data_IF_775213909746
#
_entry.id   IF_775213909746
#
_cell.length_a   1.000
_cell.length_b   1.000
_cell.length_c   1.000
_cell.angle_alpha   90.00
_cell.angle_beta   90.00
_cell.angle_gamma   90.00
#
_symmetry.space_group_name_H-M   'P 1'
#
loop_
_entity.id
_entity.type
_entity.pdbx_description
1 polymer ?
#
# COMPACT_ATOMS: atom_id res chain seq x y z
N UNK A 1 12.81 -11.22 12.91
CA UNK A 1 13.81 -11.10 14.16
C UNK A 1 14.08 -10.55 14.71
N UNK A 2 15.78 -9.81 14.03
CA UNK A 2 16.40 -8.80 14.60
C UNK A 2 15.71 -7.33 15.23
N UNK A 3 15.11 -7.32 14.25
CA UNK A 3 14.28 -5.84 14.53
C UNK A 3 13.77 -5.78 15.45
N UNK A 4 12.84 -7.48 15.61
CA UNK A 4 12.14 -7.42 17.10
C UNK A 4 12.97 -7.15 17.82
N UNK A 5 13.72 -8.03 18.23
CA UNK A 5 14.83 -8.12 19.24
C UNK A 5 15.90 -6.47 19.46
N UNK A 6 15.67 -5.89 18.69
CA UNK A 6 16.29 -4.29 18.83
C UNK A 6 15.12 -3.65 19.69
N UNK A 7 13.85 -4.03 19.21
CA UNK A 7 12.69 -3.17 19.59
C UNK A 7 12.67 -3.76 21.08
N UNK A 8 12.51 -5.09 21.53
CA UNK A 8 12.40 -5.21 22.74
C UNK A 8 13.54 -4.32 24.13
N UNK A 9 14.83 -4.42 23.22
CA UNK A 9 16.20 -4.05 23.99
C UNK A 9 16.01 -2.58 24.18
N UNK A 10 14.82 -2.07 23.05
CA UNK A 10 14.91 -0.10 23.41
C UNK A 10 13.38 -0.26 24.66
N UNK A 11 13.15 -0.89 24.79
CA UNK A 11 12.03 -1.62 26.03
C UNK A 11 10.79 -1.35 25.54
N UNK A 12 10.25 -1.34 24.11
CA UNK A 12 8.99 -1.35 23.41
C UNK A 12 7.85 -1.82 24.02
N UNK A 13 8.45 -3.46 24.50
CA UNK A 13 8.14 -4.24 24.49
C UNK A 13 7.18 -4.25 26.22
N UNK A 14 7.66 -3.39 26.66
CA UNK A 14 7.53 -3.29 28.33
C UNK A 14 6.45 -2.25 28.56
N UNK A 15 5.97 -1.44 26.94
CA UNK A 15 5.18 -0.41 27.17
C UNK A 15 3.95 -0.64 27.40
N UNK A 16 2.63 -0.33 28.32
CA UNK A 16 1.32 -0.97 28.33
C UNK A 16 0.90 -1.46 27.34
N UNK A 17 0.52 -0.73 26.80
CA UNK A 17 0.01 -0.48 25.08
C UNK A 17 -0.11 -1.69 24.48
N UNK A 18 1.80 -2.25 23.87
CA UNK A 18 2.08 -2.75 23.39
C UNK A 18 2.51 -4.12 24.23
N UNK A 19 2.19 -4.33 24.93
CA UNK A 19 2.12 -5.81 26.03
C UNK A 19 0.56 -5.89 26.61
N UNK A 20 -0.53 -4.89 25.94
CA UNK A 20 -1.89 -5.29 26.01
C UNK A 20 -1.82 -6.01 24.63
N UNK A 21 -1.44 -5.51 23.90
CA UNK A 21 -1.11 -5.99 21.94
C UNK A 21 -0.64 -7.40 21.82
N UNK A 22 0.24 -7.27 22.68
CA UNK A 22 1.17 -8.98 22.41
C UNK A 22 0.25 -9.85 23.11
N UNK A 23 -0.08 -9.76 24.12
CA UNK A 23 -0.93 -10.34 24.25
C UNK A 23 -1.87 -10.83 24.11
N UNK A 24 -3.34 -9.89 23.75
CA UNK A 24 -4.05 -9.67 22.43
C UNK A 24 -3.79 -10.82 21.17
N UNK A 25 -2.67 -10.62 20.65
CA UNK A 25 -2.01 -11.58 19.45
C UNK A 25 -1.93 -13.14 20.02
N UNK A 26 -1.54 -13.29 21.21
CA UNK A 26 -1.21 -14.72 21.77
C UNK A 26 -2.41 -14.54 22.06
N UNK A 27 -3.93 -14.19 22.36
CA UNK A 27 -5.19 -14.92 23.22
C UNK A 27 -6.17 -15.48 21.59
N UNK A 28 -5.57 -14.54 20.67
CA UNK A 28 -5.90 -14.48 18.85
C UNK A 28 -5.52 -15.64 18.29
N UNK A 29 -4.04 -16.02 18.13
CA UNK A 29 -3.38 -16.90 17.58
C UNK A 29 -3.90 -18.47 18.73
N UNK A 30 -4.20 -18.94 19.93
CA UNK A 30 -4.62 -19.62 20.77
C UNK A 30 -6.01 -19.94 20.28
N UNK A 31 -6.92 -19.02 20.30
CA UNK A 31 -8.71 -19.10 19.98
C UNK A 31 -8.42 -19.68 18.49
N UNK A 32 -7.86 -18.93 17.52
CA UNK A 32 -8.25 -19.71 16.23
C UNK A 32 -7.42 -21.09 16.27
N UNK A 33 -6.35 -21.38 16.63
CA UNK A 33 -5.74 -23.01 17.09
C UNK A 33 -7.05 -23.41 17.64
N UNK A 34 -7.57 -23.32 18.53
CA UNK A 34 -8.42 -23.99 19.73
C UNK A 34 -9.60 -24.59 18.68
N UNK A 35 -10.45 -23.39 17.97
CA UNK A 35 -11.27 -23.51 16.76
C UNK A 35 -10.98 -24.54 15.67
N UNK A 36 -9.56 -24.58 14.99
CA UNK A 36 -9.45 -25.55 13.97
C UNK A 36 -9.37 -26.75 14.67
N UNK A 37 -9.08 -26.99 15.92
CA UNK A 37 -8.90 -28.01 16.63
C UNK A 37 -10.27 -28.90 16.87
N UNK A 38 -11.05 -28.29 17.06
CA UNK A 38 -12.68 -28.61 17.21
C UNK A 38 -12.78 -28.59 15.83
N UNK A 39 -12.85 -28.09 15.13
CA UNK A 39 -13.31 -28.45 13.72
C UNK A 39 -14.02 -30.21 13.32
N UNK A 40 -15.10 -29.90 13.21
CA UNK A 40 -15.49 -31.80 12.87
C UNK A 40 -15.75 -32.31 14.22
N UNK A 41 -15.45 -32.23 15.35
CA UNK A 41 -16.22 -32.73 16.23
C UNK A 41 -17.27 -32.60 16.72
N UNK A 42 -18.03 -33.78 16.84
CA UNK A 42 -19.82 -33.52 17.47
C UNK A 42 -19.68 -33.39 18.74
N UNK A 43 -20.57 -32.21 19.31
CA UNK A 43 -20.59 -31.70 19.86
C UNK A 43 -19.57 -30.58 21.02
N UNK A 44 -18.90 -30.49 19.87
CA UNK A 44 -17.81 -29.13 20.52
C UNK A 44 -18.72 -27.92 20.68
N UNK A 45 -18.70 -27.28 22.00
CA UNK A 45 -19.91 -26.32 22.19
C UNK A 45 -19.08 -24.87 21.26
N UNK A 46 -19.66 -24.19 20.59
CA UNK A 46 -19.55 -23.20 19.93
C UNK A 46 -19.75 -22.23 21.50
N UNK A 47 -18.75 -20.75 21.35
CA UNK A 47 -18.98 -20.07 22.43
C UNK A 47 -20.17 -19.11 22.21
N UNK A 48 -21.02 -19.38 23.15
CA UNK A 48 -22.48 -18.72 22.66
C UNK A 48 -22.54 -17.59 23.43
N UNK A 49 -23.19 -16.79 22.99
CA UNK A 49 -23.27 -15.02 23.25
C UNK A 49 -24.10 -15.33 24.94
N UNK A 50 -24.66 -16.22 26.00
CA UNK A 50 -24.69 -16.23 27.30
C UNK A 50 -23.14 -16.27 27.59
N UNK A 51 -22.31 -17.60 27.09
CA UNK A 51 -21.34 -17.09 28.09
C UNK A 51 -20.12 -15.76 27.47
N UNK A 52 -20.31 -15.62 26.48
CA UNK A 52 -19.19 -13.98 26.58
C UNK A 52 -20.66 -12.95 27.57
N UNK A 53 -21.93 -12.78 27.56
CA UNK A 53 -22.34 -11.60 28.67
C UNK A 53 -21.79 -12.36 30.17
N UNK A 54 -21.70 -13.60 30.28
CA UNK A 54 -21.25 -14.27 31.55
C UNK A 54 -19.69 -13.66 31.60
N UNK A 55 -18.81 -13.97 30.96
CA UNK A 55 -17.30 -13.48 30.86
C UNK A 55 -17.05 -12.01 31.15
N UNK A 56 -18.01 -10.75 30.53
CA UNK A 56 -17.70 -9.85 30.59
C UNK A 56 -18.19 -9.61 31.95
N UNK A 57 -19.22 -10.01 32.55
CA UNK A 57 -19.94 -9.70 34.23
C UNK A 57 -18.50 -10.13 35.16
N UNK A 58 -17.24 -11.15 34.84
CA UNK A 58 -16.38 -11.16 35.68
C UNK A 58 -15.85 -9.86 35.85
N UNK A 59 -15.16 -9.84 37.25
CA UNK A 59 -14.62 -8.33 37.44
C UNK A 59 -13.58 -8.34 36.92
N UNK A 60 -13.47 -7.06 35.99
CA UNK A 60 -12.23 -6.75 35.90
C UNK A 60 -12.49 -6.70 34.17
N UNK A 61 -13.27 -7.48 33.41
CA UNK A 61 -13.50 -7.66 31.98
C UNK A 61 -13.68 -6.78 31.15
N UNK A 62 -15.19 -5.85 31.59
CA UNK A 62 -15.15 -4.69 31.30
C UNK A 62 -14.36 -3.74 31.69
N UNK A 63 -13.33 -3.07 32.53
CA UNK A 63 -12.46 -2.40 32.35
C UNK A 63 -11.37 -2.89 31.14
N UNK A 64 -11.24 -3.95 30.69
CA UNK A 64 -10.28 -4.44 30.02
C UNK A 64 -10.77 -3.82 28.83
N UNK A 65 -12.20 -4.27 28.28
CA UNK A 65 -12.43 -4.12 27.15
C UNK A 65 -12.81 -2.68 26.92
N UNK A 66 -13.04 -1.69 27.94
CA UNK A 66 -12.76 -0.28 27.66
C UNK A 66 -11.53 0.19 27.46
N UNK A 67 -10.31 -0.37 28.50
CA UNK A 67 -8.87 -0.29 27.86
C UNK A 67 -8.38 -0.29 26.17
N UNK A 68 -8.97 -1.77 25.81
CA UNK A 68 -8.74 -2.06 24.58
C UNK A 68 -9.52 -1.07 23.45
N UNK A 69 -10.92 -0.64 23.56
CA UNK A 69 -11.13 0.21 23.00
C UNK A 69 -10.62 1.56 22.89
N UNK A 70 -10.04 1.83 24.24
CA UNK A 70 -9.23 3.05 24.08
C UNK A 70 -7.70 3.12 23.49
N UNK A 71 -7.00 2.13 23.17
CA UNK A 71 -5.88 1.05 22.72
C UNK A 71 -5.72 1.76 21.16
N UNK A 72 -7.08 1.02 20.75
CA UNK A 72 -7.69 1.04 19.26
C UNK A 72 -7.79 2.20 18.72
N UNK A 73 -8.70 3.27 19.51
CA UNK A 73 -8.64 4.75 19.05
C UNK A 73 -7.21 5.44 19.41
N UNK A 74 -6.66 5.23 19.95
CA UNK A 74 -5.65 5.80 20.10
C UNK A 74 -4.36 5.52 18.94
N UNK A 75 -4.37 4.28 18.37
CA UNK A 75 -3.86 3.74 17.59
C UNK A 75 -4.16 4.58 15.90
N UNK A 76 -5.70 4.74 16.00
CA UNK A 76 -6.67 5.14 14.82
C UNK A 76 -6.23 6.65 14.69
N UNK A 77 -5.25 7.50 14.07
CA UNK A 77 -6.08 9.02 14.01
C UNK A 77 -7.49 9.04 13.21
N UNK A 78 -7.92 8.71 12.68
CA UNK A 78 -9.34 9.19 12.00
C UNK A 78 -10.41 8.03 13.38
N UNK A 79 -10.25 7.51 14.08
CA UNK A 79 -11.05 7.27 15.27
C UNK A 79 -10.87 7.92 16.18
N UNK A 80 -9.91 8.92 16.36
CA UNK A 80 -9.29 9.95 17.32
C UNK A 80 -10.81 10.59 17.96
N UNK A 81 -11.28 10.45 19.11
CA UNK A 81 -12.41 11.58 19.48
C UNK A 81 -13.79 11.30 18.61
N UNK A 82 -14.12 10.04 17.63
CA UNK A 82 -15.62 9.67 16.88
C UNK A 82 -16.04 8.85 18.12
N UNK A 83 -16.98 9.11 18.76
CA UNK A 83 -18.45 7.84 19.57
C UNK A 83 -18.52 6.71 18.59
N UNK A 84 -18.10 5.66 18.47
CA UNK A 84 -18.49 4.24 18.20
C UNK A 84 -19.78 4.00 18.22
N UNK A 85 -20.53 3.53 17.11
CA UNK A 85 -21.91 3.47 17.25
C UNK A 85 -22.34 2.20 18.53
N UNK A 86 -23.54 2.24 18.98
CA UNK A 86 -23.85 0.74 20.25
C UNK A 86 -24.00 0.11 19.07
N UNK A 87 -24.27 -0.30 18.13
CA UNK A 87 -24.37 -1.60 17.10
C UNK A 87 -22.73 -2.42 16.85
N UNK A 88 -22.06 -1.29 16.63
CA UNK A 88 -20.69 -1.86 16.53
C UNK A 88 -19.83 -1.94 17.73
N UNK A 89 -20.24 -1.42 18.70
CA UNK A 89 -19.55 -1.64 19.76
C UNK A 89 -19.80 -3.15 20.31
N UNK A 90 -21.28 -3.15 20.20
CA UNK A 90 -21.76 -4.58 20.76
C UNK A 90 -20.87 -5.76 19.75
N UNK A 91 -21.01 -5.79 18.66
CA UNK A 91 -19.89 -6.42 17.78
C UNK A 91 -18.59 -6.86 17.90
N UNK A 92 -17.86 -5.88 18.85
CA UNK A 92 -16.41 -5.57 18.85
C UNK A 92 -16.24 -6.87 20.31
N UNK A 93 -17.38 -6.33 20.99
CA UNK A 93 -17.54 -6.50 22.59
C UNK A 93 -17.57 -8.75 22.50
N UNK A 94 -18.55 -8.65 21.43
CA UNK A 94 -19.09 -10.06 20.54
C UNK A 94 -17.64 -10.76 20.37
N UNK A 95 -16.53 -10.60 19.39
CA UNK A 95 -15.82 -10.88 19.25
C UNK A 95 -14.35 -11.25 20.20
N UNK A 96 -14.61 -9.74 20.85
CA UNK A 96 -13.05 -9.98 22.01
C UNK A 96 -13.77 -11.16 22.45
N UNK A 97 -15.05 -11.52 23.61
CA UNK A 97 -15.43 -12.43 23.98
C UNK A 97 -15.46 -13.60 23.76
N UNK A 98 -15.33 -13.82 22.12
CA UNK A 98 -15.19 -14.94 21.52
C UNK A 98 -13.61 -15.23 21.08
N UNK A 99 -12.74 -14.50 21.39
CA UNK A 99 -11.11 -14.49 21.67
C UNK A 99 -10.88 -15.06 22.64
N UNK A 100 -10.67 -14.04 23.85
CA UNK A 100 -11.32 -14.39 25.36
C UNK A 100 -11.09 -15.60 25.86
N UNK A 101 -12.61 -15.85 25.39
CA UNK A 101 -12.82 -17.07 26.18
C UNK A 101 -12.55 -18.36 25.34
N UNK A 102 -12.15 -18.18 23.93
CA UNK A 102 -11.66 -19.25 23.16
C UNK A 102 -9.95 -19.14 23.92
N UNK A 103 -9.28 -18.69 23.73
CA UNK A 103 -8.04 -18.63 24.30
C UNK A 103 -7.57 -19.19 25.91
N UNK A 104 -8.99 -18.95 26.37
CA UNK A 104 -9.14 -19.99 27.75
C UNK A 104 -9.41 -21.68 27.32
N UNK A 105 -10.54 -21.74 26.53
CA UNK A 105 -10.35 -23.02 26.24
C UNK A 105 -9.29 -23.43 25.70
N UNK A 106 -8.53 -22.98 24.72
CA UNK A 106 -7.71 -23.24 24.57
C UNK A 106 -6.04 -23.70 24.88
N UNK A 107 -6.11 -22.64 26.21
CA UNK A 107 -5.29 -22.69 27.16
C UNK A 107 -5.21 -24.29 27.98
N UNK A 108 -6.64 -24.18 28.49
CA UNK A 108 -6.97 -25.24 29.47
C UNK A 108 -6.99 -26.74 28.55
N UNK A 109 -6.84 -26.86 27.29
CA UNK A 109 -6.93 -27.78 26.28
C UNK A 109 -5.31 -27.91 25.89
N UNK A 110 -4.45 -27.18 26.11
CA UNK A 110 -2.83 -27.18 26.09
C UNK A 110 -2.24 -26.45 24.83
N UNK A 111 -3.13 -26.03 24.03
CA UNK A 111 -2.85 -25.78 22.64
C UNK A 111 -1.83 -24.57 22.78
N UNK A 112 -1.76 -23.78 23.95
CA UNK A 112 -0.89 -22.59 23.67
C UNK A 112 0.60 -23.28 24.41
N UNK A 113 1.02 -24.41 24.32
CA UNK A 113 1.77 -25.61 24.38
C UNK A 113 2.44 -26.53 23.14
N UNK A 114 1.23 -26.39 21.89
CA UNK A 114 1.91 -26.95 20.87
C UNK A 114 3.07 -26.22 20.27
N UNK A 115 4.24 -26.44 19.37
CA UNK A 115 5.22 -25.98 19.19
C UNK A 115 4.88 -24.99 18.06
N UNK A 116 3.96 -25.40 17.13
CA UNK A 116 3.62 -24.48 16.05
C UNK A 116 3.20 -23.62 16.30
N UNK A 117 2.11 -23.63 17.63
CA UNK A 117 1.41 -22.19 17.89
C UNK A 117 2.10 -21.47 18.99
N UNK A 118 3.52 -21.88 19.52
CA UNK A 118 4.49 -20.97 20.05
C UNK A 118 5.28 -20.28 19.40
N UNK A 119 5.62 -21.11 17.84
CA UNK A 119 6.19 -20.24 16.64
C UNK A 119 5.33 -19.39 16.33
N UNK A 120 4.06 -19.89 16.25
CA UNK A 120 2.74 -18.67 15.06
C UNK A 120 2.84 -17.17 16.10
N UNK A 121 2.86 -17.88 17.70
CA UNK A 121 2.79 -16.41 18.54
C UNK A 121 3.92 -15.73 18.75
N UNK A 122 5.33 -16.62 18.43
CA UNK A 122 6.31 -15.46 18.62
C UNK A 122 6.60 -14.79 17.23
N UNK A 123 6.13 -15.51 16.49
CA UNK A 123 6.48 -14.83 14.76
C UNK A 123 5.18 -13.75 14.99
N UNK A 124 4.44 -13.37 14.80
CA UNK A 124 2.89 -12.39 15.34
C UNK A 124 3.46 -11.12 15.98
N UNK A 125 3.91 -11.81 17.38
CA UNK A 125 4.27 -10.98 18.37
C UNK A 125 5.68 -9.91 17.94
N UNK A 126 6.71 -10.88 17.50
CA UNK A 126 7.63 -10.30 16.53
C UNK A 126 7.41 -9.61 15.38
N UNK A 127 6.45 -9.44 14.80
CA UNK A 127 5.93 -8.25 13.37
C UNK A 127 5.45 -6.99 14.10
N UNK A 128 4.81 -7.34 15.12
CA UNK A 128 4.12 -6.48 16.23
C UNK A 128 5.19 -5.09 16.44
N UNK A 129 6.45 -5.73 17.07
CA UNK A 129 7.65 -5.02 17.61
C UNK A 129 8.22 -4.62 16.54
N UNK A 130 8.62 -5.34 15.42
CA UNK A 130 9.13 -4.93 14.07
C UNK A 130 8.44 -3.83 13.40
N UNK A 131 7.13 -3.88 13.31
CA UNK A 131 6.43 -2.60 12.76
C UNK A 131 6.12 -1.39 13.33
N UNK A 132 6.55 -1.48 14.94
CA UNK A 132 6.36 -0.56 16.08
C UNK A 132 7.79 0.58 16.02
N UNK A 133 8.67 -0.65 15.85
CA UNK A 133 10.03 0.13 15.82
C UNK A 133 10.13 0.92 14.53
N UNK A 134 9.78 0.04 13.49
CA UNK A 134 9.89 0.52 12.30
C UNK A 134 9.37 2.23 11.89
N UNK A 135 8.05 2.83 12.55
CA UNK A 135 7.14 3.10 12.66
C UNK A 135 7.81 4.19 13.53
N UNK A 136 8.14 3.92 15.03
CA UNK A 136 8.54 5.03 15.50
C UNK A 136 9.56 5.20 15.43
N UNK A 137 10.95 4.70 15.21
CA UNK A 137 12.39 4.80 15.14
C UNK A 137 13.09 5.00 13.65
N UNK A 138 12.51 3.71 12.94
CA UNK A 138 13.54 3.69 11.43
C UNK A 138 12.72 4.61 10.20
N UNK A 139 11.51 4.71 10.48
CA UNK A 139 10.96 5.77 9.19
C UNK A 139 11.66 7.24 10.14
N UNK A 140 11.46 7.64 10.79
CA UNK A 140 11.33 9.22 11.31
C UNK A 140 13.49 9.30 10.90
N UNK A 141 14.73 8.17 11.38
CA UNK A 141 15.73 8.73 11.36
C UNK A 141 15.93 8.14 10.16
N UNK A 142 15.45 7.70 9.26
CA UNK A 142 16.02 7.55 7.43
C UNK A 142 15.58 8.75 6.84
N UNK A 143 14.83 9.56 6.75
CA UNK A 143 14.14 10.69 6.37
C UNK A 143 15.30 11.76 5.83
N UNK A 144 15.40 11.80 4.35
CA UNK A 144 16.04 12.53 3.42
C UNK A 144 16.23 13.93 3.57
N UNK A 145 17.61 14.78 3.90
CA UNK A 145 17.01 16.30 4.27
C UNK A 145 17.13 16.97 2.85
N UNK A 146 16.74 18.29 2.55
CA UNK A 146 17.43 19.00 1.86
C UNK A 146 18.11 18.91 0.90
N UNK A 147 19.43 18.86 2.29
CA UNK A 147 20.91 19.00 1.25
C UNK A 147 21.22 17.56 0.78
N UNK A 148 20.79 16.41 1.33
CA UNK A 148 21.46 15.28 1.20
C UNK A 148 20.60 14.76 -0.06
N UNK A 149 19.45 15.38 -0.41
CA UNK A 149 18.63 15.24 -1.88
C UNK A 149 19.19 16.08 -2.55
N UNK A 150 19.76 17.47 -2.79
CA UNK A 150 20.51 17.96 -3.42
C UNK A 150 21.77 17.41 -3.71
N UNK A 151 22.46 16.82 -2.90
CA UNK A 151 24.01 16.44 -2.63
C UNK A 151 23.61 14.85 -3.65
N UNK A 152 22.98 14.22 -3.52
CA UNK A 152 22.09 12.87 -4.22
C UNK A 152 22.41 12.96 -5.87
N UNK A 153 21.63 14.25 -6.24
CA UNK A 153 21.18 14.58 -7.69
C UNK A 153 22.21 15.52 -7.86
N UNK A 154 23.53 16.04 -7.67
CA UNK A 154 24.33 16.64 -7.98
C UNK A 154 25.38 15.20 -8.96
N UNK A 155 25.11 14.17 -7.63
CA UNK A 155 26.32 12.90 -8.56
C UNK A 155 25.36 12.46 -9.18
N UNK A 156 24.09 12.52 -9.50
CA UNK A 156 23.17 11.65 -10.54
C UNK A 156 22.56 12.60 -11.49
N UNK A 157 23.29 13.05 -12.53
CA UNK A 157 23.09 13.88 -13.43
C UNK A 157 21.81 13.50 -14.49
N UNK A 158 21.37 12.06 -14.47
CA UNK A 158 20.35 11.58 -14.77
C UNK A 158 18.91 12.29 -14.36
N UNK A 159 19.27 12.72 -13.00
CA UNK A 159 18.19 13.15 -12.06
C UNK A 159 18.10 15.10 -12.20
N UNK A 160 18.92 15.65 -12.82
CA UNK A 160 18.90 17.25 -13.08
C UNK A 160 18.25 17.39 -14.25
N UNK A 161 16.76 18.03 -13.46
CA UNK A 161 16.11 18.69 -14.49
C UNK A 161 16.54 19.47 -15.74
N UNK A 162 17.78 20.23 -15.38
CA UNK A 162 18.85 21.09 -16.25
C UNK A 162 18.34 20.41 -17.79
N UNK A 163 19.51 19.31 -17.62
CA UNK A 163 19.29 18.55 -18.65
C UNK A 163 18.69 17.83 -19.24
N UNK A 164 17.22 17.44 -17.95
CA UNK A 164 16.24 16.32 -18.52
C UNK A 164 15.68 17.37 -20.10
N UNK A 165 15.40 18.89 -19.47
CA UNK A 165 14.77 19.76 -20.15
C UNK A 165 15.49 20.32 -21.27
N UNK A 166 16.83 19.93 -21.34
CA UNK A 166 17.47 20.27 -22.54
C UNK A 166 17.43 19.36 -23.90
N UNK A 167 17.14 18.28 -23.11
CA UNK A 167 16.83 17.00 -23.78
C UNK A 167 15.77 17.17 -24.33
N UNK A 168 14.29 17.53 -23.47
CA UNK A 168 13.31 17.85 -23.89
C UNK A 168 13.29 18.75 -25.10
N UNK A 169 13.97 20.06 -24.76
CA UNK A 169 13.73 20.83 -25.92
C UNK A 169 14.88 20.36 -27.19
N UNK A 170 16.16 19.14 -26.85
CA UNK A 170 15.98 18.86 -28.13
C UNK A 170 14.99 17.83 -29.05
N UNK A 171 14.37 17.57 -28.69
CA UNK A 171 13.16 16.50 -29.09
C UNK A 171 12.32 17.34 -29.58
N UNK A 172 11.83 19.05 -28.84
CA UNK A 172 11.06 19.92 -29.56
C UNK A 172 11.45 20.01 -30.89
N UNK A 173 12.67 20.78 -31.06
CA UNK A 173 13.53 21.27 -31.83
C UNK A 173 13.36 20.16 -33.33
N UNK A 174 13.75 18.50 -32.88
CA UNK A 174 13.82 17.66 -34.13
C UNK A 174 12.13 17.39 -34.72
N UNK A 175 11.14 17.95 -33.78
CA UNK A 175 9.58 17.34 -34.05
C UNK A 175 9.42 18.77 -35.12
N UNK A 176 10.13 19.95 -34.81
CA UNK A 176 9.88 20.92 -35.33
C UNK A 176 10.99 21.16 -36.62
N UNK A 177 11.39 20.31 -37.00
CA UNK A 177 12.35 20.19 -37.82
C UNK A 177 11.34 19.01 -39.10
N UNK A 178 10.80 18.86 -38.76
CA UNK A 178 9.88 17.51 -39.49
C UNK A 178 9.70 16.41 -39.26
N UNK A 179 10.64 15.94 -38.43
CA UNK A 179 10.82 14.46 -37.83
C UNK A 179 9.35 13.95 -37.70
N UNK A 180 9.01 12.49 -37.61
CA UNK A 180 8.23 11.98 -36.82
C UNK A 180 7.90 11.79 -35.26
N UNK A 181 6.71 12.78 -35.51
CA UNK A 181 6.05 12.48 -33.40
C UNK A 181 6.25 11.48 -32.93
N UNK A 182 5.66 10.29 -33.64
CA UNK A 182 5.13 9.00 -33.16
C UNK A 182 6.92 8.06 -33.09
N UNK A 183 7.56 8.33 -33.81
CA UNK A 183 8.88 7.91 -33.91
C UNK A 183 9.64 8.32 -32.59
N UNK A 184 9.26 9.70 -32.62
CA UNK A 184 10.42 10.48 -31.60
C UNK A 184 9.63 9.69 -29.98
N UNK A 185 8.10 9.54 -29.87
CA UNK A 185 7.90 9.48 -28.84
C UNK A 185 8.40 7.93 -28.21
N UNK A 186 8.60 6.74 -29.15
CA UNK A 186 8.74 5.51 -29.15
C UNK A 186 10.65 5.40 -28.30
N UNK A 187 11.23 6.38 -29.14
CA UNK A 187 12.79 6.97 -28.76
C UNK A 187 13.18 7.44 -27.85
N UNK A 188 12.20 8.11 -27.39
CA UNK A 188 12.44 9.29 -26.16
C UNK A 188 11.23 9.30 -25.05
N UNK A 189 9.93 9.20 -25.33
CA UNK A 189 9.22 8.87 -24.04
C UNK A 189 9.44 8.14 -23.16
N UNK A 190 9.35 8.74 -21.79
CA UNK A 190 9.60 7.96 -20.85
C UNK A 190 8.06 7.44 -20.21
N UNK A 191 7.31 7.85 -20.83
CA UNK A 191 5.67 7.30 -20.50
C UNK A 191 5.55 5.93 -21.19
N UNK A 192 5.67 5.35 -19.99
CA UNK A 192 5.01 3.55 -20.48
C UNK A 192 3.70 3.07 -21.25
N UNK A 193 2.50 4.05 -20.58
CA UNK A 193 1.00 3.90 -21.31
C UNK A 193 1.26 4.24 -22.47
N UNK A 194 1.84 5.27 -23.25
CA UNK A 194 1.56 5.93 -24.30
C UNK A 194 2.84 5.51 -25.69
N UNK A 195 4.39 5.68 -24.66
CA UNK A 195 4.86 5.25 -25.80
C UNK A 195 5.09 4.40 -26.58
N UNK A 196 4.74 2.91 -26.65
CA UNK A 196 4.75 1.97 -27.64
C UNK A 196 3.84 2.42 -28.83
N UNK A 197 2.78 3.14 -28.62
CA UNK A 197 1.63 3.94 -29.29
C UNK A 197 1.86 5.32 -30.12
N UNK A 198 3.34 5.65 -30.04
CA UNK A 198 3.98 6.88 -30.60
C UNK A 198 3.25 8.21 -29.23
N UNK A 199 3.27 8.03 -28.21
CA UNK A 199 3.06 8.83 -27.65
C UNK A 199 1.33 9.70 -27.73
N UNK A 200 0.10 8.43 -28.21
CA UNK A 200 -1.35 8.35 -28.07
C UNK A 200 -1.99 8.41 -27.00
N UNK A 201 -2.95 9.18 -26.50
CA UNK A 201 -3.25 9.24 -25.28
C UNK A 201 -4.80 9.11 -26.21
N UNK A 202 -5.39 9.12 -26.90
CA UNK A 202 -7.18 9.27 -27.22
C UNK A 202 -7.57 10.22 -26.78
N UNK A 203 -8.81 10.14 -27.10
CA UNK A 203 -9.80 11.30 -26.65
C UNK A 203 -9.86 11.86 -25.21
N UNK A 204 -9.93 12.81 -24.53
CA UNK A 204 -9.89 13.05 -23.26
C UNK A 204 -10.54 14.54 -23.10
N UNK A 205 -11.43 14.81 -21.80
CA UNK A 205 -11.71 15.75 -21.61
C UNK A 205 -11.30 16.69 -20.28
N UNK A 206 -11.89 17.71 -19.86
CA UNK A 206 -11.08 18.31 -19.02
C UNK A 206 -11.59 17.76 -17.43
N UNK A 207 -10.31 18.07 -16.62
CA UNK A 207 -10.75 17.02 -15.75
C UNK A 207 -9.91 15.77 -15.25
N UNK A 208 -9.32 15.17 -16.82
CA UNK A 208 -8.80 14.11 -16.97
C UNK A 208 -7.38 14.18 -16.54
N UNK A 209 -6.44 15.06 -17.04
CA UNK A 209 -5.05 15.12 -17.00
C UNK A 209 -4.82 16.37 -15.90
N UNK A 210 -3.47 16.36 -15.84
CA UNK A 210 -2.64 17.24 -14.90
C UNK A 210 -3.09 18.79 -15.31
N UNK A 211 -2.95 19.74 -14.54
CA UNK A 211 -3.30 20.91 -14.65
C UNK A 211 -2.63 21.66 -15.83
N UNK A 212 -1.31 21.52 -15.66
CA UNK A 212 -0.57 22.08 -16.27
C UNK A 212 -0.92 21.59 -18.29
N UNK A 213 -0.30 19.97 -18.21
CA UNK A 213 -0.62 19.48 -19.47
C UNK A 213 -1.68 19.90 -20.48
N UNK A 214 -3.04 19.72 -19.26
CA UNK A 214 -4.55 20.20 -19.86
C UNK A 214 -4.40 21.38 -19.90
N UNK A 215 -3.93 22.29 -19.50
CA UNK A 215 -3.90 23.69 -19.86
C UNK A 215 -3.39 24.03 -21.72
N UNK A 216 -2.16 23.39 -21.67
CA UNK A 216 -1.38 23.24 -22.92
C UNK A 216 -2.20 22.60 -23.87
N UNK A 217 -2.53 21.63 -23.60
CA UNK A 217 -2.90 20.89 -24.64
C UNK A 217 -4.27 21.34 -25.07
N UNK A 218 -5.15 21.96 -24.28
CA UNK A 218 -6.46 22.71 -24.94
C UNK A 218 -6.82 23.95 -25.42
N UNK A 219 -5.15 24.48 -25.13
CA UNK A 219 -4.72 25.44 -25.94
C UNK A 219 -4.36 25.39 -27.36
N UNK A 220 -3.82 24.21 -28.11
CA UNK A 220 -3.47 24.10 -29.12
C UNK A 220 -4.77 24.10 -30.15
N UNK A 221 -4.37 24.26 -31.32
CA UNK A 221 -5.17 24.01 -32.88
C UNK A 221 -4.67 22.53 -33.14
N UNK A 222 -5.59 21.98 -34.26
CA UNK A 222 -5.49 20.60 -34.79
C UNK A 222 -3.94 20.84 -35.31
N UNK A 223 -3.00 19.88 -35.14
CA UNK A 223 -1.81 19.60 -36.03
C UNK A 223 -0.91 20.46 -35.31
N UNK A 224 -1.06 21.42 -34.24
CA UNK A 224 -0.12 22.39 -33.10
C UNK A 224 0.87 21.19 -32.33
N UNK A 225 2.08 21.16 -32.53
CA UNK A 225 2.63 21.20 -31.15
C UNK A 225 3.40 21.91 -30.13
N UNK A 226 2.84 21.76 -28.96
CA UNK A 226 2.99 22.64 -28.00
C UNK A 226 4.53 23.46 -28.08
N UNK A 227 5.02 23.95 -26.86
CA UNK A 227 6.62 24.29 -26.46
C UNK A 227 6.59 23.26 -25.01
N UNK A 228 7.84 23.30 -24.84
CA UNK A 228 8.17 22.24 -23.55
C UNK A 228 7.08 22.49 -22.30
N UNK A 229 6.08 21.42 -21.66
CA UNK A 229 5.66 22.03 -20.69
C UNK A 229 6.05 21.14 -19.53
N UNK A 230 6.30 22.33 -18.33
CA UNK A 230 6.70 21.48 -17.19
C UNK A 230 5.92 20.93 -16.46
N UNK A 231 5.73 20.01 -15.83
CA UNK A 231 5.24 18.84 -14.73
C UNK A 231 5.65 18.33 -13.42
N UNK A 232 5.07 18.20 -12.71
CA UNK A 232 5.54 17.09 -11.36
C UNK A 232 6.36 15.75 -12.21
N UNK A 233 5.67 14.95 -12.97
CA UNK A 233 6.37 14.20 -13.89
C UNK A 233 7.33 14.70 -14.70
N UNK A 234 7.84 15.49 -14.85
CA UNK A 234 9.24 15.91 -16.11
C UNK A 234 8.52 17.09 -17.21
N UNK A 235 8.96 16.67 -18.49
CA UNK A 235 8.58 17.99 -19.38
C UNK A 235 7.85 17.19 -20.59
N UNK A 236 6.86 18.09 -20.87
CA UNK A 236 6.09 16.85 -21.84
C UNK A 236 6.11 17.49 -23.32
N UNK A 237 6.17 17.24 -24.22
CA UNK A 237 5.61 18.09 -25.64
C UNK A 237 4.42 17.26 -26.17
N UNK A 238 3.53 18.30 -26.38
CA UNK A 238 2.19 17.72 -27.00
C UNK A 238 1.72 18.24 -28.21
N UNK A 239 0.97 17.08 -29.19
CA UNK A 239 0.61 17.66 -29.99
C UNK A 239 -0.78 17.09 -30.69
N UNK A 240 -1.30 17.92 -30.42
CA UNK A 240 -3.02 18.01 -31.06
C UNK A 240 -3.30 17.57 -31.94
N UNK A 241 -3.78 16.26 -32.03
CA UNK A 241 -4.16 15.66 -33.55
C UNK A 241 -5.82 15.76 -34.02
N UNK A 242 -6.67 16.48 -33.10
CA UNK A 242 -7.69 16.76 -33.19
C UNK A 242 -8.78 16.91 -31.85
N UNK A 243 -9.64 18.00 -32.10
CA UNK A 243 -10.78 18.84 -31.29
C UNK A 243 -12.23 18.08 -31.69
N UNK A 244 -13.05 17.76 -30.44
CA UNK A 244 -14.39 17.90 -31.10
C UNK A 244 -15.62 18.02 -29.53
N UNK A 245 -16.50 18.47 -29.90
CA UNK A 245 -17.68 18.41 -28.93
C UNK A 245 -18.58 17.62 -28.96
N UNK A 246 -18.34 16.89 -27.85
CA UNK A 246 -19.58 15.94 -27.31
C UNK A 246 -20.52 15.88 -26.71
N UNK A 247 -21.82 15.30 -26.78
CA UNK A 247 -22.70 15.74 -25.73
C UNK A 247 -22.85 14.92 -24.40
N UNK A 248 -22.16 14.84 -23.27
CA UNK A 248 -22.32 14.43 -22.18
C UNK A 248 -23.24 14.81 -21.11
N UNK A 249 -24.27 13.58 -20.65
CA UNK A 249 -25.42 14.10 -19.73
C UNK A 249 -26.11 15.68 -20.25
N UNK A 250 -26.61 15.38 -21.36
CA UNK A 250 -27.01 16.84 -22.09
C UNK A 250 -26.26 17.93 -22.07
N UNK A 251 -24.63 18.12 -21.77
CA UNK A 251 -23.94 19.27 -21.89
C UNK A 251 -23.05 19.11 -22.59
N UNK A 252 -22.54 20.21 -23.33
CA UNK A 252 -21.74 20.13 -24.47
C UNK A 252 -20.48 20.22 -23.08
N UNK A 253 -19.32 19.43 -23.94
CA UNK A 253 -18.33 18.93 -22.95
C UNK A 253 -16.81 19.14 -24.54
N UNK A 254 -16.29 20.05 -24.37
CA UNK A 254 -15.21 19.68 -25.24
C UNK A 254 -13.86 18.74 -24.80
N UNK A 255 -13.31 18.28 -26.25
CA UNK A 255 -12.76 16.77 -26.00
C UNK A 255 -11.10 16.93 -27.00
N UNK A 256 -10.25 16.96 -26.72
CA UNK A 256 -9.07 16.34 -27.61
C UNK A 256 -8.61 15.04 -27.54
N UNK A 257 -8.03 15.05 -29.02
CA UNK A 257 -7.03 13.76 -28.84
C UNK A 257 -5.88 14.47 -29.05
N UNK A 258 -5.01 13.86 -28.47
CA UNK A 258 -3.53 14.41 -28.45
C UNK A 258 -2.83 13.26 -28.21
N UNK A 259 -1.29 13.52 -28.91
CA UNK A 259 -0.41 12.65 -28.12
C UNK A 259 0.61 13.55 -27.62
N UNK A 260 1.69 12.67 -27.02
CA UNK A 260 2.67 13.48 -25.97
C UNK A 260 4.12 12.54 -25.89
N UNK A 261 5.25 13.62 -25.81
CA UNK A 261 6.66 12.77 -25.46
C UNK A 261 6.54 13.17 -24.16
N UNK A 262 6.72 12.17 -23.43
CA UNK A 262 7.32 13.18 -21.66
C UNK A 262 8.70 12.06 -21.79
N UNK A 263 9.36 13.30 -21.33
CA UNK A 263 10.85 13.61 -21.16
C UNK A 263 11.02 13.22 -19.46
N UNK A 264 11.08 12.21 -18.71
CA UNK A 264 11.00 12.28 -17.25
C UNK A 264 12.68 12.18 -16.87
N UNK A 265 12.66 12.77 -15.83
CA UNK A 265 14.36 12.77 -14.93
C UNK A 265 13.95 11.12 -14.31
N UNK A 266 15.36 10.76 -14.16
CA UNK A 266 15.73 8.86 -13.91
C UNK A 266 15.62 7.94 -14.73
N UNK A 267 15.46 6.82 -14.04
CA UNK A 267 14.97 5.40 -14.53
C UNK A 267 13.05 5.45 -15.04
N UNK A 268 12.58 5.00 -15.88
CA UNK A 268 11.18 4.68 -15.85
C UNK A 268 11.11 3.65 -15.05
N UNK A 269 9.57 4.10 -13.90
CA UNK A 269 9.26 3.29 -13.25
C UNK A 269 8.57 1.91 -13.63
N UNK A 270 8.56 1.31 -13.72
CA UNK A 270 8.15 0.14 -14.18
C UNK A 270 6.67 -0.71 -13.94
N UNK A 271 5.96 0.42 -12.63
CA UNK A 271 4.95 0.19 -11.64
C UNK A 271 4.46 1.06 -11.63
N UNK A 272 4.37 2.46 -12.15
CA UNK A 272 3.39 3.81 -11.55
C UNK A 272 4.13 4.95 -12.62
N UNK A 273 3.18 6.04 -12.56
CA UNK A 273 3.70 7.20 -12.81
C UNK A 273 5.14 7.81 -12.51
N UNK A 274 5.76 8.47 -13.53
CA UNK A 274 7.47 8.90 -13.40
C UNK A 274 7.21 10.02 -12.31
N UNK A 275 8.14 9.59 -11.14
CA UNK A 275 8.48 10.41 -10.11
C UNK A 275 9.23 11.72 -10.08
N UNK A 276 8.63 12.76 -9.34
CA UNK A 276 9.58 13.90 -9.34
C UNK A 276 11.16 13.79 -9.00
N UNK A 277 11.92 14.32 -9.69
CA UNK A 277 14.18 13.79 -9.57
C UNK A 277 14.07 14.05 -7.69
N UNK A 278 13.59 15.17 -7.39
CA UNK A 278 13.52 15.12 -6.18
C UNK A 278 12.84 13.85 -5.02
N UNK A 279 11.84 13.37 -5.80
CA UNK A 279 10.93 12.37 -5.10
C UNK A 279 12.17 10.75 -5.03
N UNK A 280 12.56 10.70 -6.45
CA UNK A 280 13.70 9.49 -6.45
C UNK A 280 14.62 9.44 -5.51
N UNK A 281 14.93 10.98 -5.48
CA UNK A 281 16.35 11.08 -5.07
C UNK A 281 16.04 10.84 -3.07
N UNK A 282 15.29 11.38 -3.08
CA UNK A 282 14.54 11.02 -1.37
C UNK A 282 14.52 9.53 -1.07
N UNK A 283 13.53 9.18 -2.11
CA UNK A 283 13.12 7.33 -1.78
C UNK A 283 14.63 6.65 -1.98
N UNK A 284 15.78 6.83 -2.91
CA UNK A 284 17.07 6.26 -2.83
C UNK A 284 17.92 6.32 -1.58
N UNK A 285 17.46 7.55 -1.13
CA UNK A 285 18.76 8.18 0.17
C UNK A 285 17.97 7.31 1.05
N UNK A 286 16.77 7.69 1.09
CA UNK A 286 15.66 7.02 2.51
C UNK A 286 15.86 5.34 2.46
N UNK A 287 15.82 4.79 0.95
CA UNK A 287 16.15 3.12 1.39
C UNK A 287 17.02 2.84 2.08
N UNK A 288 18.45 3.56 1.22
CA UNK A 288 20.32 3.06 1.15
C UNK A 288 20.30 3.40 3.10
N UNK A 289 19.80 4.51 3.80
CA UNK A 289 19.68 4.24 4.98
C UNK A 289 18.96 2.99 5.53
N UNK A 290 18.18 3.09 5.21
CA UNK A 290 16.97 2.17 5.93
C UNK A 290 17.52 0.62 5.90
N UNK A 291 18.00 0.58 4.63
CA UNK A 291 19.07 -1.05 4.47
C UNK A 291 20.11 -0.68 5.29
N UNK A 292 20.64 0.48 5.59
CA UNK A 292 22.38 0.25 6.59
C UNK A 292 21.93 0.05 7.78
N UNK A 293 21.03 1.08 8.25
CA UNK A 293 20.50 0.67 9.68
C UNK A 293 19.80 -0.64 9.73
N UNK A 294 19.24 -1.43 9.00
CA UNK A 294 18.58 -2.69 9.12
C UNK A 294 20.04 -3.86 9.21
N UNK A 295 20.30 -3.13 8.38
CA UNK A 295 21.87 -4.66 8.52
C UNK A 295 22.60 -3.88 9.36
N UNK A 296 22.83 -2.70 10.22
CA UNK A 296 23.70 -2.87 11.76
C UNK A 296 23.03 -3.39 12.82
N UNK A 297 21.40 -3.18 12.61
CA UNK A 297 20.53 -4.55 13.38
C UNK A 297 21.14 -5.45 13.39
N UNK A 298 20.83 -6.10 12.19
CA UNK A 298 20.83 -7.62 12.01
C UNK A 298 22.56 -8.04 12.52
N UNK A 299 23.66 -7.22 12.32
CA UNK A 299 24.54 -7.72 12.67
C UNK A 299 24.51 -7.38 14.73
N UNK A 300 24.45 -6.56 15.10
CA UNK A 300 24.33 -6.46 16.61
C UNK A 300 23.40 -8.04 16.88
N UNK A 301 22.20 -7.77 16.38
CA UNK A 301 21.34 -8.77 17.06
C UNK A 301 21.99 -10.09 16.54
N UNK A 302 22.43 -10.85 15.17
CA UNK A 302 22.89 -12.50 15.05
C UNK A 302 23.06 -12.95 15.97
N UNK A 303 24.10 -12.41 16.84
CA UNK A 303 24.43 -13.46 17.82
C UNK A 303 23.37 -14.07 19.26
N UNK A 304 21.97 -13.26 18.80
CA UNK A 304 20.85 -13.81 19.62
C UNK A 304 19.34 -14.58 18.84
N UNK A 305 19.73 -14.57 17.48
CA UNK A 305 18.94 -15.32 16.61
C UNK A 305 19.98 -16.83 16.45
N UNK A 306 19.39 -17.59 16.92
CA UNK A 306 19.74 -18.80 16.45
C UNK A 306 18.43 -19.40 14.94
N UNK A 307 18.93 -19.20 13.83
CA UNK A 307 18.41 -20.37 12.64
C UNK A 307 18.84 -21.64 12.60
N UNK A 308 17.39 -22.33 13.12
CA UNK A 308 17.54 -23.89 12.61
C UNK A 308 18.00 -24.61 11.46
N UNK A 309 19.19 -25.09 11.40
CA UNK A 309 19.45 -25.32 9.63
C UNK A 309 18.09 -26.19 8.74
N UNK A 310 17.37 -26.32 9.28
CA UNK A 310 16.32 -27.03 8.74
C UNK A 310 15.18 -25.93 8.68
N UNK A 311 14.99 -24.82 8.81
CA UNK A 311 13.97 -23.56 8.86
C UNK A 311 13.67 -23.58 7.61
N UNK A 312 13.03 -24.46 6.80
CA UNK A 312 12.55 -23.75 5.63
C UNK A 312 11.09 -22.72 5.80
N UNK A 313 11.01 -21.91 5.93
CA UNK A 313 9.72 -20.62 5.72
C UNK A 313 9.08 -20.64 4.79
N UNK A 314 8.41 -21.35 4.17
CA UNK A 314 7.33 -20.77 3.07
C UNK A 314 6.14 -20.08 3.75
N UNK A 315 6.47 -19.01 3.58
CA UNK A 315 6.04 -17.46 4.06
C UNK A 315 4.51 -18.14 3.25
N UNK A 316 3.38 -17.90 4.27
CA UNK A 316 2.37 -17.98 3.59
C UNK A 316 1.60 -16.99 2.59
N UNK A 317 0.91 -16.73 1.75
CA UNK A 317 0.87 -16.08 1.08
C UNK A 317 0.05 -14.18 1.74
N UNK A 318 0.40 -13.05 1.85
CA UNK A 318 0.11 -12.12 2.06
C UNK A 318 -1.32 -12.28 2.36
N UNK A 319 -2.43 -12.76 1.49
CA UNK A 319 -3.90 -12.40 1.46
C UNK A 319 -4.46 -13.18 2.51
N UNK A 320 -3.93 -14.31 3.41
CA UNK A 320 -4.55 -14.76 4.30
C UNK A 320 -4.65 -14.12 5.53
N UNK A 321 -3.83 -13.01 5.87
CA UNK A 321 -3.56 -12.63 6.91
C UNK A 321 -5.13 -11.53 7.34
N UNK A 322 -5.61 -11.05 6.62
CA UNK A 322 -6.75 -10.01 6.46
C UNK A 322 -8.23 -11.08 6.91
N UNK A 323 -7.92 -12.02 6.84
CA UNK A 323 -9.49 -12.78 7.60
C UNK A 323 -9.97 -13.01 8.60
N UNK A 324 -9.12 -12.41 9.98
CA UNK A 324 -9.07 -12.61 11.02
C UNK A 324 -8.84 -11.87 12.38
N UNK A 325 -8.76 -10.91 11.77
CA UNK A 325 -8.71 -9.71 12.65
C UNK A 325 -9.70 -8.09 12.20
N UNK A 326 -10.84 -8.48 13.58
CA UNK A 326 -11.80 -7.04 13.68
C UNK A 326 -11.36 -6.05 12.80
N UNK A 327 -12.81 -5.39 11.81
CA UNK A 327 -12.60 -4.19 11.21
C UNK A 327 -12.16 -3.13 12.15
N UNK A 328 -10.85 -2.62 11.63
CA UNK A 328 -10.36 -1.34 13.12
C UNK A 328 -8.95 -1.73 13.30
N UNK A 329 -8.65 -3.26 13.34
CA UNK A 329 -7.43 -3.54 14.35
C UNK A 329 -6.18 -4.08 13.06
N UNK A 330 -6.52 -4.28 11.79
CA UNK A 330 -5.56 -4.25 11.14
C UNK A 330 -4.75 -3.11 10.29
N UNK A 331 -3.44 -2.91 10.75
CA UNK A 331 -2.75 -1.51 9.70
C UNK A 331 -3.37 -1.77 8.54
N UNK A 332 -3.52 -0.72 8.35
CA UNK A 332 -4.19 0.03 6.81
C UNK A 332 -2.87 -0.21 5.80
N UNK A 333 -3.41 -0.75 4.40
CA UNK A 333 -2.69 -0.99 3.59
C UNK A 333 -2.45 0.37 3.18
N UNK A 334 -0.93 0.82 2.50
CA UNK A 334 -1.02 2.20 1.88
C UNK A 334 -1.62 2.72 1.17
N UNK A 335 -2.25 3.69 1.03
CA UNK A 335 -3.93 3.86 0.04
C UNK A 335 -3.02 3.57 -1.50
N UNK A 336 -4.03 2.55 -1.97
CA UNK A 336 -3.75 2.56 -3.23
C UNK A 336 -4.38 3.63 -4.02
N UNK A 337 -3.76 4.23 -4.82
CA UNK A 337 -4.13 5.07 -5.82
C UNK A 337 -5.40 4.88 -6.66
N UNK A 338 -6.53 5.48 -6.96
CA UNK A 338 -7.72 4.76 -7.27
C UNK A 338 -7.46 4.93 -8.80
N UNK A 339 -7.11 3.69 -9.43
CA UNK A 339 -7.47 3.52 -11.05
C UNK A 339 -8.31 3.46 -11.04
N UNK A 340 -9.34 3.87 -12.10
CA UNK A 340 -11.15 3.95 -12.44
C UNK A 340 -11.30 3.02 -12.75
N UNK A 341 -12.60 2.27 -12.56
CA UNK A 341 -12.74 1.06 -13.09
C UNK A 341 -13.40 1.02 -14.26
N UNK A 342 -12.48 -0.13 -15.14
CA UNK A 342 -12.79 -0.22 -16.30
C UNK A 342 -14.71 -1.43 -15.92
N UNK A 343 -15.46 -1.01 -16.45
CA UNK A 343 -16.87 -1.52 -16.55
C UNK A 343 -16.50 -2.80 -17.22
N UNK A 344 -16.72 -3.89 -16.76
CA UNK A 344 -16.88 -5.01 -17.42
C UNK A 344 -18.02 -5.32 -18.83
N UNK A 345 -17.81 -5.60 -20.08
CA UNK A 345 -18.52 -5.90 -20.69
C UNK A 345 -18.78 -7.58 -20.39
N UNK A 346 -20.50 -7.97 -20.39
CA UNK A 346 -20.50 -9.30 -20.66
C UNK A 346 -20.36 -10.08 -21.61
N UNK A 347 -19.49 -11.24 -20.96
CA UNK A 347 -19.29 -11.97 -22.03
C UNK A 347 -20.83 -12.50 -23.20
N UNK A 348 -20.65 -12.51 -24.73
CA UNK A 348 -22.10 -13.07 -25.53
C UNK A 348 -22.15 -14.21 -25.36
N UNK A 349 -23.41 -14.86 -25.24
CA UNK A 349 -23.74 -16.23 -25.32
C UNK A 349 -23.19 -17.00 -27.12
N UNK A 350 -22.76 -17.71 -26.95
CA UNK A 350 -22.82 -18.39 -28.19
C UNK A 350 -23.99 -19.06 -28.53
N UNK A 351 -24.52 -18.76 -29.93
CA UNK A 351 -25.35 -19.13 -31.01
C UNK A 351 -26.26 -21.02 -31.14
N UNK A 352 -27.05 -21.36 -30.71
CA UNK A 352 -27.47 -22.68 -30.67
C UNK A 352 -27.52 -23.41 -32.08
N UNK A 353 -26.43 -23.96 -32.12
CA UNK A 353 -27.00 -24.75 -33.73
C UNK A 353 -27.95 -25.90 -33.66
N UNK A 354 -29.24 -25.58 -34.45
CA UNK A 354 -30.51 -25.88 -35.17
C UNK A 354 -29.93 -27.39 -36.01
N UNK A 355 -30.51 -28.19 -35.75
CA UNK A 355 -30.68 -29.40 -35.87
C UNK A 355 -31.95 -29.59 -37.31
N UNK A 356 -31.32 -29.74 -38.33
CA UNK A 356 -32.10 -30.17 -39.85
C UNK A 356 -31.99 -31.77 -40.13
N UNK A 357 -33.41 -32.02 -40.46
CA UNK A 357 -33.08 -33.49 -40.26
C UNK A 357 -32.53 -34.57 -41.37
#
# INVERSE_FOLDING_TARGET
MAVAEEAKSKGIAYRPDIKRQLELIRAIVISQNYAESQAGTPGAAAVSDADIDAFFKEPGQEERFNQFLADAQASNPMMAGQKIPDEQLKEIRHQLGQVMLGERRGTAAGIDKKRNVELQIMLEQARLLASTYAKETLIPSTKATDAEIAAYIAKHPELDSKQTRAKAEEVLRRIRAGEDFATLAKEFSTDPGSKDKGGDLGWFGHGQMIPEFEKAAFALQPGQVSDVVESQYGYHIIKLDEKRTETKDGKPEEQVHARHILIAAGAPNSMGPPKAPKDQARDAIEQEKEKAMIDEIVKRQSNHITIAENFGVTAPPPQQMQQGLPPGLAPEPPPATASPEAKGKKPATPPKAGAKK
#
